data_IF_927808219787
#
_entry.id   IF_927808219787
#
_cell.length_a   1.000
_cell.length_b   1.000
_cell.length_c   1.000
_cell.angle_alpha   90.00
_cell.angle_beta   90.00
_cell.angle_gamma   90.00
#
_symmetry.space_group_name_H-M   'P 1'
#
loop_
_entity.id
_entity.type
_entity.pdbx_description
1 polymer ?
#
# COMPACT_ATOMS: atom_id res chain seq x y z
N UNK A 1 -12.38 29.49 93.97
CA UNK A 1 -13.15 28.66 92.65
C UNK A 1 -14.03 29.72 91.48
N UNK A 2 -12.67 29.15 90.59
CA UNK A 2 -13.23 30.48 89.44
C UNK A 2 -13.45 29.38 87.87
N UNK A 3 -14.42 28.85 87.57
CA UNK A 3 -14.89 27.84 86.50
C UNK A 3 -15.01 28.70 85.43
N UNK A 4 -13.24 28.64 84.90
CA UNK A 4 -13.08 29.03 83.48
C UNK A 4 -13.81 28.15 81.99
N UNK A 5 -15.16 29.31 81.60
CA UNK A 5 -16.21 28.59 80.51
C UNK A 5 -15.10 28.59 79.63
N UNK A 6 -14.84 26.76 79.21
CA UNK A 6 -14.73 26.78 77.56
C UNK A 6 -15.22 27.55 76.45
N UNK A 7 -15.35 28.56 76.31
CA UNK A 7 -15.80 29.34 74.62
C UNK A 7 -15.54 27.89 73.27
N UNK A 8 -16.75 27.63 72.63
CA UNK A 8 -16.51 26.52 71.81
C UNK A 8 -16.80 27.46 70.75
N UNK A 9 -15.60 28.78 70.72
CA UNK A 9 -15.58 29.91 69.16
C UNK A 9 -14.29 29.62 68.62
N UNK A 10 -13.62 28.76 68.43
CA UNK A 10 -12.96 27.96 67.79
C UNK A 10 -13.19 27.11 66.04
N UNK A 11 -14.22 28.00 65.83
CA UNK A 11 -14.10 27.38 64.05
C UNK A 11 -13.17 28.00 63.74
N UNK A 12 -11.87 27.46 63.29
CA UNK A 12 -11.14 27.74 62.37
C UNK A 12 -10.85 27.40 61.51
N UNK A 13 -11.69 27.84 60.07
CA UNK A 13 -12.49 27.39 59.23
C UNK A 13 -10.97 27.16 58.07
N UNK A 14 -10.66 25.92 58.02
CA UNK A 14 -9.91 25.68 57.37
C UNK A 14 -9.94 25.60 55.47
N UNK A 15 -9.41 27.24 55.42
CA UNK A 15 -9.58 27.58 53.56
C UNK A 15 -8.97 26.85 52.74
N UNK A 16 -7.71 25.67 53.37
CA UNK A 16 -7.23 25.29 52.34
C UNK A 16 -8.08 23.66 52.28
N UNK A 17 -9.18 23.06 53.36
CA UNK A 17 -9.79 21.99 52.93
C UNK A 17 -11.34 22.73 52.29
N UNK A 18 -11.62 24.16 52.70
CA UNK A 18 -12.81 24.36 51.48
C UNK A 18 -12.39 25.01 49.81
N UNK A 19 -11.23 25.16 49.73
CA UNK A 19 -10.66 25.10 48.21
C UNK A 19 -10.69 23.58 48.02
N UNK A 20 -9.84 22.75 48.67
CA UNK A 20 -10.19 21.51 47.44
C UNK A 20 -11.24 20.52 47.61
N UNK A 21 -12.07 21.10 48.50
CA UNK A 21 -14.07 20.41 48.09
C UNK A 21 -14.21 21.00 47.27
N UNK A 22 -14.35 22.63 46.89
CA UNK A 22 -14.65 22.82 45.73
C UNK A 22 -14.23 22.63 44.17
N UNK A 23 -12.83 22.37 44.37
CA UNK A 23 -12.12 21.94 43.57
C UNK A 23 -12.65 20.89 42.89
N UNK A 24 -13.17 19.36 44.05
CA UNK A 24 -13.43 18.32 43.71
C UNK A 24 -14.79 18.59 42.95
N UNK A 25 -15.79 19.43 43.42
CA UNK A 25 -17.07 19.70 43.45
C UNK A 25 -17.08 20.29 41.58
N UNK A 26 -16.04 20.96 40.96
CA UNK A 26 -16.05 21.98 39.99
C UNK A 26 -15.52 20.41 38.64
N UNK A 27 -14.82 19.76 39.05
CA UNK A 27 -13.91 18.49 38.62
C UNK A 27 -15.35 17.20 38.76
N UNK A 28 -15.70 17.08 39.35
CA UNK A 28 -17.02 16.31 39.45
C UNK A 28 -18.05 17.14 38.46
N UNK A 29 -18.53 17.90 38.56
CA UNK A 29 -19.28 18.60 37.21
C UNK A 29 -18.88 18.63 36.34
N UNK A 30 -17.54 18.86 35.76
CA UNK A 30 -16.89 18.82 34.26
C UNK A 30 -17.08 17.58 34.09
N UNK A 31 -16.67 16.00 35.13
CA UNK A 31 -17.08 14.57 34.36
C UNK A 31 -18.28 14.31 34.37
N UNK A 32 -19.52 14.59 34.89
CA UNK A 32 -20.45 14.84 34.63
C UNK A 32 -21.39 14.90 33.10
N UNK A 33 -20.89 16.50 32.69
CA UNK A 33 -21.10 17.03 31.37
C UNK A 33 -20.77 16.09 30.11
N UNK A 34 -19.26 15.65 30.23
CA UNK A 34 -18.86 14.71 29.44
C UNK A 34 -19.18 13.87 29.50
N UNK A 35 -19.28 12.95 30.70
CA UNK A 35 -20.34 11.79 30.47
C UNK A 35 -21.77 11.89 29.69
N UNK A 36 -22.20 12.85 30.46
CA UNK A 36 -23.66 13.22 30.11
C UNK A 36 -23.64 13.39 28.16
N UNK A 37 -22.94 14.13 27.62
CA UNK A 37 -22.14 14.39 26.62
C UNK A 37 -22.42 13.32 25.44
N UNK A 38 -20.99 12.41 26.15
CA UNK A 38 -20.98 11.05 25.56
C UNK A 38 -22.07 10.13 25.24
N UNK A 39 -23.10 10.18 26.28
CA UNK A 39 -24.21 9.20 26.83
C UNK A 39 -25.38 9.83 25.25
N UNK A 40 -25.37 11.20 25.38
CA UNK A 40 -26.46 11.76 23.99
C UNK A 40 -25.38 11.22 22.19
N UNK A 41 -24.05 11.25 22.09
CA UNK A 41 -23.59 10.91 21.44
C UNK A 41 -23.78 9.50 20.87
N UNK A 42 -23.37 8.31 22.04
CA UNK A 42 -23.50 7.40 21.54
C UNK A 42 -25.67 6.69 21.17
N UNK A 43 -26.41 7.55 21.89
CA UNK A 43 -27.59 7.53 21.44
C UNK A 43 -27.96 7.72 20.35
N UNK A 44 -27.16 8.56 19.73
CA UNK A 44 -27.07 9.57 18.24
C UNK A 44 -26.97 8.20 17.03
N UNK A 45 -25.35 8.13 17.57
CA UNK A 45 -24.95 7.36 16.69
C UNK A 45 -25.75 5.39 16.79
N UNK A 46 -27.27 5.01 17.83
CA UNK A 46 -27.48 4.37 17.15
C UNK A 46 -26.84 2.76 17.53
N UNK A 47 -25.72 3.23 18.74
CA UNK A 47 -24.51 2.22 19.31
C UNK A 47 -25.28 0.74 19.00
N UNK A 48 -25.19 -0.30 18.33
CA UNK A 48 -25.36 -1.80 18.41
C UNK A 48 -25.48 -2.33 19.90
N UNK A 49 -24.79 -2.45 20.78
CA UNK A 49 -24.09 -3.14 22.12
C UNK A 49 -24.54 -2.30 23.51
N UNK A 50 -24.60 -2.86 24.40
CA UNK A 50 -24.55 -1.71 25.73
C UNK A 50 -23.24 -1.73 26.14
N UNK A 51 -22.59 -2.88 25.88
CA UNK A 51 -20.90 -2.85 26.39
C UNK A 51 -20.15 -1.65 25.52
N UNK A 52 -20.17 -1.32 24.30
CA UNK A 52 -20.16 -0.32 23.19
C UNK A 52 -20.44 0.78 24.20
N UNK A 53 -21.64 0.75 24.36
CA UNK A 53 -22.39 2.17 24.64
C UNK A 53 -21.31 2.32 26.50
N UNK A 54 -21.66 1.48 26.69
CA UNK A 54 -20.55 1.44 28.13
C UNK A 54 -19.43 2.07 28.19
N UNK A 55 -18.23 1.90 27.02
CA UNK A 55 -16.98 2.25 26.74
C UNK A 55 -17.04 3.06 26.04
N UNK A 56 -17.99 3.95 25.31
CA UNK A 56 -18.24 5.18 25.02
C UNK A 56 -18.35 6.10 26.55
N UNK A 57 -19.18 5.96 27.03
CA UNK A 57 -19.24 6.29 28.26
C UNK A 57 -17.91 6.77 29.38
N UNK A 58 -17.10 5.54 29.00
CA UNK A 58 -16.32 5.34 29.97
C UNK A 58 -15.26 6.10 29.74
N UNK A 59 -14.96 6.19 28.39
CA UNK A 59 -13.78 7.04 27.70
C UNK A 59 -13.98 8.43 27.62
N UNK A 60 -14.97 9.06 27.77
CA UNK A 60 -15.73 10.20 27.70
C UNK A 60 -14.38 11.53 28.09
N UNK A 61 -14.09 11.10 29.36
CA UNK A 61 -12.88 11.76 30.00
C UNK A 61 -11.15 12.11 29.31
N UNK A 62 -11.25 11.05 28.42
CA UNK A 62 -9.66 10.86 27.58
C UNK A 62 -9.69 11.72 26.80
N UNK A 63 -8.68 12.46 26.76
CA UNK A 63 -8.32 13.77 25.53
C UNK A 63 -7.54 13.44 24.57
N UNK A 64 -7.63 14.09 23.48
CA UNK A 64 -7.06 13.65 22.14
C UNK A 64 -5.84 13.84 22.70
N UNK A 65 -4.77 13.17 21.80
CA UNK A 65 -3.56 13.15 21.93
C UNK A 65 -2.71 14.45 21.34
N UNK A 66 -1.99 15.38 22.10
CA UNK A 66 -1.43 16.70 21.96
C UNK A 66 0.11 16.19 21.14
N UNK A 67 0.38 17.21 20.46
CA UNK A 67 1.44 16.97 19.58
C UNK A 67 3.07 16.97 20.83
N UNK A 68 3.11 17.41 21.67
CA UNK A 68 3.76 17.37 23.07
C UNK A 68 3.48 15.55 23.77
N UNK A 69 2.54 15.12 23.30
CA UNK A 69 1.85 13.33 24.10
C UNK A 69 3.35 12.91 23.45
N UNK A 70 4.27 12.40 23.81
CA UNK A 70 5.10 11.73 23.16
C UNK A 70 5.25 10.25 22.92
N UNK A 71 4.15 9.89 21.64
CA UNK A 71 4.09 8.44 20.98
C UNK A 71 5.20 8.27 21.06
N UNK A 72 6.55 8.63 20.21
CA UNK A 72 7.82 8.64 20.55
C UNK A 72 8.65 7.57 21.43
N UNK A 73 7.97 7.53 23.23
CA UNK A 73 8.34 7.16 24.12
C UNK A 73 7.77 5.61 24.07
N UNK A 74 6.72 5.39 23.30
CA UNK A 74 5.71 3.98 23.03
C UNK A 74 6.28 3.11 22.04
N UNK A 75 8.05 3.18 22.26
CA UNK A 75 7.94 2.22 20.98
C UNK A 75 7.65 2.79 19.70
N UNK A 76 9.21 2.77 19.08
CA UNK A 76 9.05 2.82 17.37
C UNK A 76 7.68 2.23 16.43
N UNK A 77 6.97 2.93 16.80
CA UNK A 77 5.41 2.58 16.01
C UNK A 77 6.34 1.76 14.62
N UNK A 78 6.66 0.78 14.18
CA UNK A 78 7.31 0.29 12.83
C UNK A 78 6.39 0.09 11.91
N UNK A 79 5.06 0.75 12.05
CA UNK A 79 4.58 0.46 10.98
C UNK A 79 4.26 2.07 10.36
N UNK A 80 5.09 2.03 9.45
CA UNK A 80 5.21 3.02 8.40
C UNK A 80 4.19 2.59 7.08
N UNK A 81 3.09 3.46 7.65
CA UNK A 81 2.01 3.26 6.02
C UNK A 81 2.67 3.39 4.99
N UNK A 82 3.58 4.20 5.00
CA UNK A 82 4.14 4.39 3.55
C UNK A 82 5.84 4.51 3.59
N UNK A 83 6.74 3.20 3.70
CA UNK A 83 7.62 3.29 3.20
C UNK A 83 8.76 4.24 2.26
N UNK A 84 7.59 4.29 0.95
CA UNK A 84 8.57 4.79 -0.06
C UNK A 84 8.52 6.57 0.13
N UNK A 85 7.71 7.20 1.09
CA UNK A 85 7.94 8.55 1.64
C UNK A 85 9.25 8.73 2.10
N UNK A 86 9.96 7.83 2.84
CA UNK A 86 10.95 8.33 3.37
C UNK A 86 12.09 8.58 3.09
N UNK A 87 12.03 7.95 1.40
CA UNK A 87 13.11 8.38 0.80
C UNK A 87 13.67 9.82 0.44
N UNK A 88 12.62 11.19 0.57
CA UNK A 88 13.00 12.44 0.49
C UNK A 88 12.92 13.10 1.44
N UNK A 89 13.56 13.01 2.68
CA UNK A 89 13.07 13.66 3.78
C UNK A 89 14.51 15.51 3.46
N UNK A 90 14.12 16.06 2.58
CA UNK A 90 14.40 17.22 1.69
C UNK A 90 13.81 17.66 0.53
N UNK A 91 13.21 18.79 0.55
CA UNK A 91 12.66 19.93 0.01
C UNK A 91 11.74 20.49 -0.02
N UNK A 92 11.85 21.85 1.28
CA UNK A 92 11.09 22.83 1.23
C UNK A 92 11.81 23.51 0.53
N UNK A 93 11.32 24.66 -0.45
CA UNK A 93 12.38 26.13 -0.60
C UNK A 93 13.83 25.96 -1.10
N UNK A 94 13.79 26.86 -2.34
CA UNK A 94 14.65 27.61 -3.57
C UNK A 94 15.56 26.96 -4.39
N UNK A 95 15.51 27.13 -5.48
CA UNK A 95 16.43 27.58 -6.37
C UNK A 95 17.97 27.73 -5.54
N UNK A 96 18.88 26.50 -5.98
CA UNK A 96 20.44 27.15 -6.68
C UNK A 96 20.92 25.68 -7.33
N UNK A 97 22.08 26.25 -8.44
CA UNK A 97 22.24 25.28 -9.09
C UNK A 97 23.57 24.84 -8.07
N UNK A 98 23.86 23.40 -8.36
CA UNK A 98 24.90 23.13 -7.95
C UNK A 98 25.92 21.66 -8.17
N UNK A 99 25.75 21.28 -8.88
CA UNK A 99 26.30 19.62 -8.69
C UNK A 99 27.15 19.01 -7.71
N UNK A 100 27.12 18.06 -7.11
CA UNK A 100 28.29 17.41 -7.04
C UNK A 100 28.26 15.87 -7.50
N UNK A 101 28.85 15.94 -8.52
CA UNK A 101 30.15 14.63 -9.38
C UNK A 101 30.60 14.25 -8.16
N UNK A 102 29.55 12.48 -8.55
CA UNK A 102 30.87 11.17 -8.55
C UNK A 102 29.79 9.91 -8.83
N UNK A 103 29.68 9.29 -9.57
CA UNK A 103 30.22 8.97 -10.82
C UNK A 103 28.97 7.75 -11.18
N UNK A 104 28.40 7.52 -12.05
CA UNK A 104 29.15 7.52 -13.50
C UNK A 104 28.14 8.08 -14.56
N UNK A 105 28.89 8.62 -15.88
CA UNK A 105 28.64 9.47 -16.78
C UNK A 105 28.59 7.99 -17.72
N UNK A 106 27.64 7.21 -18.44
CA UNK A 106 27.85 6.08 -19.01
C UNK A 106 26.25 6.67 -19.91
N UNK A 107 25.85 7.58 -20.91
CA UNK A 107 25.17 7.26 -21.68
C UNK A 107 25.07 6.09 -22.40
N UNK A 108 24.24 4.69 -22.27
CA UNK A 108 23.91 3.66 -23.26
C UNK A 108 22.55 3.47 -22.56
N UNK A 109 22.02 3.47 -23.40
CA UNK A 109 20.28 2.60 -23.22
C UNK A 109 20.74 1.23 -22.88
N UNK A 110 20.90 1.37 -21.35
CA UNK A 110 21.29 -0.55 -20.29
C UNK A 110 20.00 -0.32 -19.68
N UNK A 111 19.00 -1.16 -20.18
CA UNK A 111 17.64 -1.07 -18.93
C UNK A 111 18.15 -1.63 -17.94
N UNK A 112 18.31 -0.89 -16.64
CA UNK A 112 18.94 -1.55 -15.33
C UNK A 112 17.70 -2.54 -14.26
N UNK A 113 18.32 -3.55 -14.67
CA UNK A 113 17.34 -4.71 -14.43
C UNK A 113 17.00 -4.26 -12.98
N UNK A 114 15.83 -4.89 -12.89
CA UNK A 114 15.26 -4.60 -11.56
C UNK A 114 15.38 -5.81 -10.55
N UNK A 115 15.61 -5.86 -9.30
CA UNK A 115 16.22 -6.41 -8.12
C UNK A 115 14.69 -7.10 -7.63
N UNK A 116 13.96 -5.84 -7.47
CA UNK A 116 12.45 -6.69 -7.10
C UNK A 116 11.11 -6.40 -7.85
N UNK A 117 10.21 -6.78 -7.48
CA UNK A 117 9.04 -6.70 -8.17
C UNK A 117 8.70 -4.83 -8.76
N UNK A 118 8.78 -4.70 -6.80
CA UNK A 118 8.35 -3.26 -6.99
C UNK A 118 9.36 -2.26 -7.47
N UNK A 119 10.59 -2.66 -7.80
CA UNK A 119 11.41 -1.85 -8.78
C UNK A 119 11.31 -1.54 -10.19
N UNK A 120 10.74 -2.89 -10.38
CA UNK A 120 9.74 -3.00 -11.99
C UNK A 120 9.23 -2.45 -12.02
N UNK A 121 7.72 -2.57 -10.96
CA UNK A 121 6.44 -1.40 -11.37
C UNK A 121 6.82 0.01 -11.17
N UNK A 122 7.64 0.22 -10.09
CA UNK A 122 8.24 1.35 -10.25
C UNK A 122 8.93 2.04 -11.62
N UNK A 123 9.93 1.82 -12.22
CA UNK A 123 10.40 1.94 -13.47
C UNK A 123 9.54 2.06 -14.80
N UNK A 124 8.62 0.45 -14.95
CA UNK A 124 7.66 0.50 -15.68
C UNK A 124 6.42 1.44 -15.73
N UNK A 125 5.90 1.97 -14.10
CA UNK A 125 5.36 3.51 -14.30
C UNK A 125 6.21 4.69 -14.38
N UNK A 126 7.36 4.77 -14.07
CA UNK A 126 7.59 6.21 -14.18
C UNK A 126 8.57 6.35 -15.54
N UNK A 127 9.36 4.89 -16.39
CA UNK A 127 10.21 5.14 -17.21
C UNK A 127 9.48 4.83 -18.91
N UNK A 128 8.92 3.43 -18.55
CA UNK A 128 8.03 3.33 -19.88
C UNK A 128 6.76 3.83 -19.54
N UNK A 129 6.81 5.18 -20.81
CA UNK A 129 5.75 5.77 -21.10
C UNK A 129 4.87 5.45 -22.34
N UNK A 130 5.33 4.29 -23.16
CA UNK A 130 4.82 4.09 -24.72
C UNK A 130 4.62 2.45 -24.80
N UNK A 131 4.25 2.06 -25.64
CA UNK A 131 4.34 0.61 -25.61
C UNK A 131 5.50 0.02 -26.23
N UNK A 132 6.11 0.66 -26.69
CA UNK A 132 7.40 -0.05 -27.35
C UNK A 132 8.28 0.03 -26.65
N UNK A 133 8.39 1.09 -25.28
CA UNK A 133 9.30 1.04 -24.54
C UNK A 133 8.70 0.06 -23.34
N UNK A 134 7.82 -0.44 -23.02
CA UNK A 134 7.10 -1.52 -22.26
C UNK A 134 7.06 -2.63 -23.07
N UNK A 135 7.46 -2.47 -24.43
CA UNK A 135 8.33 -3.88 -25.35
C UNK A 135 9.33 -4.05 -24.97
N UNK A 136 9.91 -2.89 -25.01
CA UNK A 136 11.64 -3.23 -25.33
C UNK A 136 11.84 -3.82 -23.86
N UNK A 137 11.74 -3.25 -22.79
CA UNK A 137 12.01 -2.92 -21.51
C UNK A 137 11.83 -4.44 -21.01
N UNK A 138 10.68 -5.40 -21.09
CA UNK A 138 10.09 -6.66 -20.76
C UNK A 138 11.03 -7.73 -21.96
N UNK A 139 11.06 -7.55 -22.57
CA UNK A 139 12.14 -8.50 -23.70
C UNK A 139 13.22 -8.35 -22.79
N UNK A 140 14.20 -7.18 -22.65
CA UNK A 140 15.32 -7.08 -22.84
C UNK A 140 15.51 -7.52 -21.05
N UNK A 141 14.36 -7.73 -20.49
CA UNK A 141 14.65 -8.36 -19.00
C UNK A 141 14.75 -10.09 -18.99
N UNK A 142 13.92 -10.83 -20.10
CA UNK A 142 14.12 -11.86 -20.21
C UNK A 142 12.60 -12.71 -19.53
N UNK A 143 12.49 -13.62 -19.57
CA UNK A 143 11.47 -14.81 -19.14
C UNK A 143 11.98 -15.44 -18.00
N UNK A 144 13.48 -15.53 -17.90
CA UNK A 144 13.66 -16.06 -16.70
C UNK A 144 13.77 -15.08 -15.19
N UNK A 145 14.05 -14.00 -15.39
CA UNK A 145 14.08 -12.72 -15.05
C UNK A 145 12.67 -12.74 -13.89
N UNK A 146 11.76 -12.58 -15.13
CA UNK A 146 10.45 -12.38 -15.13
C UNK A 146 9.64 -13.29 -14.41
N UNK A 147 10.04 -14.39 -14.04
CA UNK A 147 9.91 -15.64 -13.64
C UNK A 147 9.81 -15.12 -11.26
N UNK A 148 11.29 -14.51 -11.32
CA UNK A 148 12.23 -14.40 -10.67
C UNK A 148 11.36 -13.48 -9.44
N UNK A 149 11.13 -12.00 -10.91
CA UNK A 149 10.58 -11.38 -9.75
C UNK A 149 8.87 -11.26 -9.52
N UNK A 150 8.19 -12.17 -10.26
CA UNK A 150 6.73 -11.98 -10.11
C UNK A 150 6.45 -13.50 -9.40
N UNK A 151 7.18 -13.96 -9.03
CA UNK A 151 7.14 -15.51 -8.25
C UNK A 151 5.99 -16.16 -7.62
N UNK A 152 5.72 -15.09 -6.66
CA UNK A 152 4.29 -14.55 -5.97
C UNK A 152 2.86 -14.38 -6.33
N UNK A 153 3.23 -13.37 -7.21
CA UNK A 153 2.19 -12.48 -7.48
C UNK A 153 2.31 -11.29 -8.73
N UNK A 154 1.24 -11.50 -9.85
CA UNK A 154 1.82 -10.66 -10.87
C UNK A 154 0.41 -9.39 -10.48
N UNK A 155 1.05 -8.02 -9.98
CA UNK A 155 -0.20 -7.59 -9.04
C UNK A 155 -0.09 -6.03 -10.61
N UNK A 156 -1.25 -5.55 -9.64
CA UNK A 156 -1.41 -3.78 -10.53
C UNK A 156 -1.58 -3.84 -12.16
N UNK A 157 -2.63 -4.93 -12.29
CA UNK A 157 -3.12 -4.96 -13.62
C UNK A 157 -1.86 -5.41 -14.81
N UNK A 158 -0.38 -5.77 -14.18
CA UNK A 158 0.43 -5.50 -15.29
C UNK A 158 0.18 -6.54 -15.78
N UNK A 159 -0.67 -8.22 -16.26
CA UNK A 159 -0.84 -9.12 -16.64
C UNK A 159 -0.91 -8.04 -18.52
N UNK A 160 -2.83 -7.23 -18.51
CA UNK A 160 -3.13 -7.13 -18.94
C UNK A 160 -2.12 -6.53 -19.89
N UNK A 161 -1.29 -5.34 -19.30
CA UNK A 161 -0.42 -4.12 -19.68
C UNK A 161 1.31 -4.92 -20.41
N UNK A 162 1.24 -6.26 -19.84
CA UNK A 162 2.14 -7.59 -20.55
C UNK A 162 1.63 -7.87 -22.09
N UNK A 163 0.55 -7.98 -22.11
CA UNK A 163 -0.37 -8.81 -23.41
C UNK A 163 -0.72 -7.32 -24.20
N UNK A 164 -0.66 -6.62 -23.76
CA UNK A 164 -1.43 -4.97 -24.75
C UNK A 164 0.11 -5.09 -25.48
N UNK A 165 1.20 -4.79 -24.63
CA UNK A 165 2.67 -4.63 -25.37
C UNK A 165 3.36 -5.72 -26.17
N UNK A 166 3.05 -7.09 -25.74
CA UNK A 166 3.51 -8.18 -26.61
C UNK A 166 2.43 -8.14 -27.78
N UNK A 167 1.62 -7.90 -27.92
CA UNK A 167 0.73 -7.58 -29.34
C UNK A 167 1.12 -6.48 -29.96
N UNK A 168 1.24 -5.54 -29.86
CA UNK A 168 1.77 -4.33 -30.15
C UNK A 168 3.05 -4.48 -30.62
N UNK A 169 3.27 -4.23 -32.07
CA UNK A 169 4.34 -4.48 -33.50
C UNK A 169 4.68 -6.29 -32.96
N UNK A 170 4.23 -7.18 -32.61
CA UNK A 170 4.42 -8.26 -32.69
C UNK A 170 5.30 -8.85 -34.07
N UNK A 171 6.56 -9.53 -34.13
CA UNK A 171 7.70 -9.96 -34.95
C UNK A 171 7.78 -11.18 -34.95
N UNK A 172 7.77 -12.11 -36.08
CA UNK A 172 7.86 -13.94 -35.96
C UNK A 172 9.44 -13.74 -35.37
N UNK A 173 10.38 -12.91 -35.09
CA UNK A 173 11.35 -13.38 -34.72
C UNK A 173 11.63 -13.79 -33.08
N UNK A 174 10.57 -12.75 -32.94
CA UNK A 174 10.47 -13.02 -31.17
C UNK A 174 9.35 -13.84 -30.30
N UNK A 175 8.74 -14.58 -31.05
CA UNK A 175 8.11 -15.62 -31.35
C UNK A 175 8.25 -16.83 -29.78
N UNK A 176 9.48 -17.31 -29.82
CA UNK A 176 10.32 -18.13 -28.99
C UNK A 176 9.78 -17.28 -27.36
N UNK A 177 10.72 -16.25 -27.65
CA UNK A 177 10.42 -15.36 -25.99
C UNK A 177 9.34 -14.79 -25.86
N UNK A 178 8.38 -14.57 -26.57
CA UNK A 178 6.44 -14.20 -26.13
C UNK A 178 6.81 -15.44 -25.44
N UNK A 179 6.19 -16.84 -25.70
CA UNK A 179 6.10 -18.16 -25.65
C UNK A 179 6.31 -18.42 -24.05
N UNK A 180 7.96 -18.24 -24.47
CA UNK A 180 8.53 -18.40 -22.53
C UNK A 180 8.46 -17.18 -21.88
N UNK A 181 8.09 -16.36 -22.45
CA UNK A 181 7.48 -15.27 -21.29
C UNK A 181 6.36 -15.59 -20.82
N UNK A 182 5.20 -16.27 -21.75
CA UNK A 182 4.04 -16.33 -21.30
C UNK A 182 4.17 -17.54 -20.04
N UNK A 183 4.98 -18.71 -20.59
CA UNK A 183 4.74 -19.86 -19.75
C UNK A 183 5.63 -19.17 -18.25
N UNK A 184 6.73 -17.85 -18.40
CA UNK A 184 6.86 -17.89 -17.02
C UNK A 184 6.19 -16.86 -16.18
N UNK A 185 5.54 -16.37 -17.12
CA UNK A 185 4.35 -15.60 -16.08
C UNK A 185 3.15 -16.91 -15.62
N UNK A 186 2.92 -17.87 -16.22
CA UNK A 186 1.70 -19.17 -15.90
C UNK A 186 2.06 -20.00 -14.63
N UNK A 187 3.97 -19.75 -14.22
CA UNK A 187 4.05 -20.23 -13.03
C UNK A 187 3.93 -19.46 -11.88
N UNK A 188 3.22 -18.30 -11.54
CA UNK A 188 3.47 -17.82 -10.79
C UNK A 188 2.30 -18.35 -9.44
N UNK A 189 2.59 -18.08 -8.22
CA UNK A 189 1.51 -19.03 -7.55
C UNK A 189 -0.23 -18.36 -7.51
N UNK A 190 -0.38 -17.10 -7.51
CA UNK A 190 -1.50 -16.37 -7.75
C UNK A 190 -1.76 -15.91 -9.40
N UNK A 191 -1.37 -16.53 -9.99
CA UNK A 191 -1.25 -16.27 -11.53
C UNK A 191 -3.26 -16.70 -11.62
N UNK A 192 -3.87 -17.43 -11.57
CA UNK A 192 -5.27 -17.53 -11.48
C UNK A 192 -5.99 -16.37 -10.87
N UNK A 193 -5.50 -15.88 -10.32
CA UNK A 193 -6.16 -14.32 -9.62
C UNK A 193 -5.79 -13.29 -10.55
N UNK A 194 -4.69 -12.85 -11.43
CA UNK A 194 -4.20 -11.92 -12.22
C UNK A 194 -5.18 -12.49 -13.50
N UNK A 195 -5.21 -13.37 -13.81
CA UNK A 195 -6.37 -13.46 -14.93
C UNK A 195 -7.45 -12.82 -15.18
N UNK A 196 -8.27 -13.45 -13.19
CA UNK A 196 -9.61 -12.93 -13.32
C UNK A 196 -9.75 -11.26 -13.00
N UNK A 197 -8.70 -10.50 -12.91
CA UNK A 197 -8.53 -9.11 -13.23
C UNK A 197 -8.51 -8.64 -14.36
N UNK A 198 -8.19 -9.83 -15.70
CA UNK A 198 -7.73 -9.06 -16.79
C UNK A 198 -9.28 -8.84 -17.27
N UNK A 199 -9.61 -7.71 -18.17
CA UNK A 199 -10.94 -6.50 -18.51
C UNK A 199 -11.19 -7.64 -19.55
N UNK A 200 -12.80 -7.31 -20.30
CA UNK A 200 -13.19 -7.52 -21.60
C UNK A 200 -11.77 -7.30 -22.29
N UNK A 201 -11.53 -6.10 -22.27
CA UNK A 201 -10.65 -5.92 -23.74
C UNK A 201 -9.22 -6.20 -23.76
N UNK A 202 -9.00 -6.72 -22.15
CA UNK A 202 -7.76 -7.43 -22.46
C UNK A 202 -7.62 -8.82 -22.46
N UNK A 203 -8.36 -9.54 -22.64
CA UNK A 203 -8.68 -10.75 -23.05
C UNK A 203 -9.09 -10.80 -24.56
N UNK A 204 -9.37 -9.95 -25.10
CA UNK A 204 -9.64 -10.11 -26.71
C UNK A 204 -8.42 -9.80 -27.11
N UNK A 205 -7.95 -8.92 -26.40
CA UNK A 205 -5.83 -8.82 -26.85
C UNK A 205 -5.04 -9.72 -27.03
N UNK A 206 -5.36 -10.94 -25.73
CA UNK A 206 -4.69 -11.83 -25.65
C UNK A 206 -4.97 -13.44 -26.62
N UNK A 207 -6.98 -13.20 -26.70
CA UNK A 207 -7.15 -14.00 -27.98
C UNK A 207 -6.29 -14.12 -29.46
N UNK A 208 -6.37 -12.56 -29.25
CA UNK A 208 -5.85 -11.96 -30.65
C UNK A 208 -4.05 -12.29 -30.83
N UNK A 209 -3.57 -11.87 -29.70
CA UNK A 209 -1.85 -12.46 -29.17
C UNK A 209 -1.75 -14.01 -29.59
N UNK A 210 -2.39 -14.81 -29.32
CA UNK A 210 -2.53 -15.96 -29.26
C UNK A 210 -3.34 -16.79 -30.44
N UNK A 211 -4.04 -16.02 -31.48
CA UNK A 211 -3.87 -16.45 -32.92
C UNK A 211 -2.76 -16.00 -33.58
N UNK A 212 -2.30 -14.90 -33.26
CA UNK A 212 -0.97 -14.43 -34.07
C UNK A 212 0.16 -15.14 -33.98
N UNK A 213 0.51 -16.07 -32.82
CA UNK A 213 1.27 -16.93 -32.26
C UNK A 213 0.95 -18.14 -32.65
N UNK A 214 -0.44 -18.39 -33.42
CA UNK A 214 -0.71 -19.82 -34.07
C UNK A 214 -0.74 -19.55 -35.57
N UNK A 215 -1.06 -18.39 -36.75
CA UNK A 215 -0.68 -18.31 -37.49
C UNK A 215 0.96 -18.33 -37.95
N UNK A 216 1.70 -18.44 -37.47
CA UNK A 216 3.05 -18.71 -37.70
C UNK A 216 3.72 -20.33 -37.81
N UNK A 217 3.07 -20.26 -38.93
CA UNK A 217 4.40 -21.45 -39.80
C UNK A 217 5.24 -20.86 -40.58
N UNK A 218 6.26 -21.37 -40.31
CA UNK A 218 7.06 -21.66 -41.31
C UNK A 218 8.18 -23.07 -40.18
N UNK A 219 8.84 -24.12 -40.31
CA UNK A 219 9.90 -24.42 -40.24
C UNK A 219 9.98 -25.73 -39.16
N UNK A 220 10.62 -26.89 -38.65
CA UNK A 220 10.43 -28.55 -37.91
C UNK A 220 10.26 -27.90 -36.58
N UNK A 221 10.80 -26.56 -35.76
CA UNK A 221 10.70 -26.07 -34.45
C UNK A 221 9.35 -25.25 -33.93
N UNK A 222 8.74 -25.50 -35.24
CA UNK A 222 7.32 -24.93 -35.59
C UNK A 222 6.21 -26.18 -34.28
N UNK A 223 6.52 -27.29 -34.51
CA UNK A 223 5.93 -28.31 -34.05
C UNK A 223 6.18 -27.96 -32.23
N UNK A 224 6.98 -28.14 -31.91
CA UNK A 224 7.11 -28.16 -30.27
C UNK A 224 6.65 -26.59 -30.08
N UNK A 225 6.80 -25.53 -30.45
CA UNK A 225 6.22 -24.32 -30.07
C UNK A 225 4.66 -24.16 -29.97
N UNK A 226 3.96 -25.51 -31.05
CA UNK A 226 2.45 -25.56 -31.38
C UNK A 226 1.98 -26.45 -29.95
N UNK A 227 2.90 -26.96 -29.75
CA UNK A 227 2.41 -27.89 -28.35
C UNK A 227 2.47 -26.93 -26.94
N UNK A 228 3.60 -25.91 -26.96
CA UNK A 228 3.67 -25.21 -25.65
C UNK A 228 2.16 -24.23 -25.81
N UNK A 229 2.21 -23.64 -27.30
CA UNK A 229 0.82 -22.47 -27.39
C UNK A 229 -0.37 -23.15 -26.73
N UNK A 230 -0.27 -24.70 -27.52
CA UNK A 230 -1.87 -25.05 -26.94
C UNK A 230 -1.91 -25.34 -25.19
N UNK A 231 -0.87 -26.07 -24.87
CA UNK A 231 -0.66 -25.87 -23.17
C UNK A 231 -1.36 -24.45 -22.77
N UNK A 232 -0.54 -23.47 -23.48
CA UNK A 232 -0.34 -21.95 -22.93
C UNK A 232 -1.97 -21.64 -23.24
N UNK A 233 -2.93 -21.90 -24.36
CA UNK A 233 -4.28 -21.71 -24.40
C UNK A 233 -4.92 -22.27 -23.08
N UNK A 234 -5.06 -23.25 -22.94
CA UNK A 234 -5.49 -24.05 -21.62
C UNK A 234 -5.20 -23.50 -20.26
N UNK A 235 -4.12 -22.95 -19.81
CA UNK A 235 -3.71 -22.38 -18.91
C UNK A 235 -4.05 -20.87 -18.79
N UNK A 236 -4.42 -20.04 -19.81
CA UNK A 236 -4.80 -18.26 -19.69
C UNK A 236 -6.50 -18.63 -20.43
N UNK A 237 -7.23 -19.86 -20.11
CA UNK A 237 -8.40 -19.91 -20.57
C UNK A 237 -9.15 -19.75 -21.97
N UNK A 238 -8.17 -19.32 -23.01
CA UNK A 238 -8.29 -18.98 -23.96
C UNK A 238 -8.45 -19.84 -25.17
#
# INVERSE_FOLDING_TARGET
MTTTKSSHDDDSLDFGKVEREAKSMVDYDERYWLENSAKFRAVEQRVASYDEFREIVMAAHLKPLEKEDKISSMGVFTQVWNQSALKNPQKDGNYSNGNPDTSDMTNHSTVKVPKTGQEFLQHWKRECKTLEQKRHFIMAIGSVKIQELFQIEINGGLLGEFVDCLLHDFDESETKCVIELLESLSKSQRFSLALAFLSKKEKENLAALFEELCKLQHSQESIELKERVAVLKTLYRV
#
